data_IF_574947503715
#
_entry.id   IF_574947503715
#
_cell.length_a   1.000
_cell.length_b   1.000
_cell.length_c   1.000
_cell.angle_alpha   90.00
_cell.angle_beta   90.00
_cell.angle_gamma   90.00
#
_symmetry.space_group_name_H-M   'P 1'
#
loop_
_entity.id
_entity.type
_entity.pdbx_description
1 polymer ?
#
# COMPACT_ATOMS: atom_id res chain seq x y z
N UNK A 1 -8.09 -2.31 15.39
CA UNK A 1 -8.93 -1.92 14.00
C UNK A 1 -8.80 -3.41 12.59
N UNK A 2 -9.15 -3.59 11.97
CA UNK A 2 -8.97 -4.86 11.13
C UNK A 2 -7.57 -4.30 10.08
N UNK A 3 -7.12 -4.81 9.57
CA UNK A 3 -5.51 -4.91 8.68
C UNK A 3 -6.15 -5.48 7.79
N UNK A 4 -6.10 -4.75 6.30
CA UNK A 4 -6.05 -5.06 5.30
C UNK A 4 -4.94 -5.23 4.19
N UNK A 5 -4.25 -6.59 4.11
CA UNK A 5 -3.46 -6.44 2.98
C UNK A 5 -3.95 -6.18 1.71
N UNK A 6 -3.26 -5.37 1.05
CA UNK A 6 -3.26 -5.14 -0.42
C UNK A 6 -1.78 -5.43 -1.30
N UNK A 7 -1.96 -6.53 -1.73
CA UNK A 7 -0.75 -7.04 -2.82
C UNK A 7 -1.13 -5.78 -4.30
N UNK A 8 -0.10 -5.77 -4.84
CA UNK A 8 0.13 -5.28 -6.22
C UNK A 8 -0.92 -3.71 -6.39
N UNK A 9 -1.21 -2.94 -5.53
CA UNK A 9 -1.17 -1.46 -5.34
C UNK A 9 -0.62 -0.44 -6.33
N UNK A 10 0.72 -0.82 -7.04
CA UNK A 10 1.42 0.17 -7.87
C UNK A 10 0.68 -0.56 -8.93
N UNK A 11 0.23 -1.60 -9.64
CA UNK A 11 -0.64 -1.66 -11.05
C UNK A 11 -2.23 -0.88 -10.96
N UNK A 12 -2.39 -1.45 -11.95
CA UNK A 12 -3.90 -0.54 -12.62
C UNK A 12 -5.15 -1.20 -11.81
N UNK A 13 -5.20 -2.20 -11.46
CA UNK A 13 -6.12 -2.58 -10.98
C UNK A 13 -6.30 -2.96 -9.75
N UNK A 14 -5.12 -3.24 -8.88
CA UNK A 14 -4.96 -2.89 -7.85
C UNK A 14 -4.92 -1.39 -7.35
N UNK A 15 -4.17 -0.38 -7.85
CA UNK A 15 -4.19 0.95 -7.75
C UNK A 15 -5.81 1.46 -7.54
N UNK A 16 -6.77 1.10 -8.58
CA UNK A 16 -7.87 1.42 -8.47
C UNK A 16 -8.82 0.69 -7.28
N UNK A 17 -8.55 -0.01 -7.05
CA UNK A 17 -8.70 -0.91 -5.74
C UNK A 17 -8.84 0.26 -4.56
N UNK A 18 -7.50 0.46 -4.28
CA UNK A 18 -6.37 1.23 -3.08
C UNK A 18 -7.62 2.33 -3.34
N UNK A 19 -7.31 3.28 -4.36
CA UNK A 19 -8.12 4.85 -4.66
C UNK A 19 -9.54 4.26 -3.93
N UNK A 20 -10.53 3.30 -4.48
CA UNK A 20 -11.71 3.13 -4.09
C UNK A 20 -11.73 3.13 -2.57
N UNK A 21 -10.79 2.43 -2.19
CA UNK A 21 -10.99 1.96 -0.11
C UNK A 21 -10.87 3.22 0.13
N UNK A 22 -10.06 4.56 0.02
CA UNK A 22 -9.03 5.31 0.45
C UNK A 22 -10.36 6.65 0.38
N UNK A 23 -10.94 6.37 -0.77
CA UNK A 23 -12.43 7.65 -1.19
C UNK A 23 -13.44 7.03 -0.69
N UNK A 24 -13.71 5.94 -0.24
CA UNK A 24 -14.86 5.69 0.81
C UNK A 24 -14.45 5.74 2.11
N UNK A 25 -12.76 6.10 2.69
CA UNK A 25 -12.71 6.56 4.26
C UNK A 25 -12.68 4.91 4.88
N UNK A 26 -12.85 3.68 4.22
CA UNK A 26 -12.93 2.55 5.20
C UNK A 26 -12.14 2.77 6.42
N UNK A 27 -12.55 2.49 7.68
CA UNK A 27 -11.73 2.26 8.38
C UNK A 27 -10.99 0.99 8.86
N UNK A 28 -10.14 1.18 8.05
CA UNK A 28 -9.03 -0.29 8.09
C UNK A 28 -7.66 0.29 8.30
N UNK A 29 -6.53 -0.63 8.95
CA UNK A 29 -5.19 -0.34 8.92
C UNK A 29 -4.83 -0.88 7.41
N UNK A 30 -4.09 -0.17 6.50
CA UNK A 30 -3.92 -0.52 4.93
C UNK A 30 -2.62 -0.99 5.16
N UNK A 31 -2.51 -2.25 4.76
CA UNK A 31 -0.53 -2.67 4.57
C UNK A 31 -0.05 -3.03 3.42
N UNK A 32 0.39 -2.30 2.48
CA UNK A 32 0.62 -2.41 0.71
C UNK A 32 2.05 -3.14 0.86
N UNK A 33 1.60 -4.45 0.15
CA UNK A 33 3.39 -5.26 -0.42
C UNK A 33 3.35 -4.31 -1.64
N UNK A 34 5.02 -3.69 -1.54
CA UNK A 34 5.09 -3.05 -2.53
C UNK A 34 6.49 -3.67 -3.02
N UNK A 35 6.97 -4.23 -3.90
CA UNK A 35 8.68 -4.17 -4.50
C UNK A 35 9.09 -3.07 -4.39
N UNK A 36 10.57 -3.20 -3.55
CA UNK A 36 11.24 -1.70 -3.27
C UNK A 36 11.98 -1.62 -2.70
N UNK A 37 13.29 -0.85 -2.38
CA UNK A 37 14.50 -1.05 -1.70
C UNK A 37 14.35 -0.59 -0.14
N UNK A 38 13.03 0.61 0.12
CA UNK A 38 12.89 1.37 0.84
C UNK A 38 11.64 1.46 0.90
N UNK A 39 10.95 1.89 2.42
CA UNK A 39 9.38 2.27 2.29
C UNK A 39 8.88 3.41 1.77
N UNK A 40 10.36 4.66 1.67
CA UNK A 40 10.10 6.00 1.20
C UNK A 40 10.42 5.32 -0.34
N UNK A 41 10.84 4.91 -1.07
CA UNK A 41 10.18 4.58 -2.47
C UNK A 41 9.33 3.51 -3.26
N UNK A 42 9.00 2.56 -1.66
CA UNK A 42 7.37 1.34 -1.78
C UNK A 42 6.52 2.62 -2.33
N UNK A 43 6.54 3.66 -0.98
CA UNK A 43 5.37 4.83 -0.81
C UNK A 43 5.38 5.85 -2.10
N UNK A 44 6.33 6.10 -2.59
CA UNK A 44 6.24 6.68 -3.57
C UNK A 44 6.10 6.00 -4.85
N UNK A 45 6.56 5.05 -5.17
CA UNK A 45 5.60 4.06 -6.39
C UNK A 45 4.00 4.22 -6.20
N UNK A 46 3.38 4.00 -4.55
CA UNK A 46 1.88 4.30 -4.81
C UNK A 46 1.52 5.53 -4.86
N UNK A 47 2.06 6.53 -4.67
CA UNK A 47 1.75 8.05 -4.84
C UNK A 47 1.54 8.53 -6.63
N UNK A 48 2.95 7.94 -7.14
CA UNK A 48 3.02 8.03 -8.60
C UNK A 48 1.73 7.40 -9.12
N UNK A 49 1.20 6.02 -8.50
CA UNK A 49 0.33 5.22 -9.23
C UNK A 49 -0.90 6.19 -8.90
N UNK A 50 -1.23 6.58 -7.89
CA UNK A 50 -2.31 7.43 -7.65
C UNK A 50 -2.54 8.76 -8.06
N UNK A 51 -1.29 9.34 -8.86
CA UNK A 51 -2.09 9.96 -10.16
C UNK A 51 -2.53 9.76 -11.24
N UNK A 52 -2.88 8.61 -11.29
CA UNK A 52 -3.19 8.10 -12.33
C UNK A 52 -5.31 8.05 -12.27
N UNK A 53 -5.36 8.34 -11.24
CA UNK A 53 -6.42 8.26 -10.48
C UNK A 53 -6.95 9.72 -10.12
N UNK A 54 -6.48 10.25 -10.03
CA UNK A 54 -6.55 11.86 -9.80
C UNK A 54 -7.24 12.29 -8.06
N UNK A 55 -6.45 10.98 -7.15
CA UNK A 55 -7.21 11.16 -6.17
C UNK A 55 -6.90 12.21 -5.08
N UNK A 56 -7.58 12.92 -3.96
CA UNK A 56 -7.40 13.94 -3.31
C UNK A 56 -6.23 13.96 -2.49
N UNK A 57 -5.37 14.98 -2.44
CA UNK A 57 -3.85 14.59 -1.87
C UNK A 57 -4.08 14.85 -0.55
N UNK A 58 -4.97 15.07 0.46
CA UNK A 58 -5.59 15.52 1.45
C UNK A 58 -5.88 13.74 1.91
N UNK A 59 -5.93 13.02 1.15
CA UNK A 59 -6.93 11.82 0.83
C UNK A 59 -5.61 10.77 1.20
N UNK A 60 -4.42 11.13 0.15
CA UNK A 60 -3.43 10.58 -0.23
C UNK A 60 -1.78 10.58 1.16
N UNK A 61 -2.21 11.98 1.78
CA UNK A 61 -1.36 12.20 2.61
C UNK A 61 -1.94 11.43 4.05
N UNK A 62 -2.74 10.86 4.18
CA UNK A 62 -2.85 9.93 5.24
C UNK A 62 -1.93 8.78 5.41
N UNK A 63 -1.66 8.35 4.37
CA UNK A 63 -0.87 7.00 3.64
C UNK A 63 0.76 7.20 3.96
N UNK A 64 1.82 6.58 4.78
CA UNK A 64 2.55 6.56 5.34
C UNK A 64 3.97 5.55 4.75
N UNK A 65 5.17 6.04 5.19
CA UNK A 65 6.01 4.32 5.13
C UNK A 65 5.14 3.40 6.35
N UNK A 66 4.73 3.22 7.22
CA UNK A 66 4.51 2.49 8.00
C UNK A 66 2.87 2.03 7.44
N UNK A 67 2.57 2.35 6.08
CA UNK A 67 1.20 1.27 5.19
C UNK A 67 2.28 0.56 3.95
N UNK A 68 3.79 0.87 4.11
CA UNK A 68 4.71 -0.24 3.44
C UNK A 68 5.09 -1.50 4.19
N UNK A 69 4.75 -2.77 3.67
CA UNK A 69 5.15 -3.58 3.19
C UNK A 69 6.19 -4.14 2.01
N UNK A 70 7.87 -4.17 2.35
CA UNK A 70 8.33 -4.31 1.94
C UNK A 70 8.51 -5.64 0.94
N UNK A 71 8.55 -6.42 -0.44
CA UNK A 71 8.38 -7.66 -0.67
C UNK A 71 8.12 -8.02 -2.34
N UNK A 72 8.13 -9.36 -2.30
CA UNK A 72 8.28 -10.09 -3.75
C UNK A 72 7.35 -11.19 -3.61
N UNK A 73 6.04 -11.17 -4.50
CA UNK A 73 5.39 -12.27 -3.46
C UNK A 73 5.73 -13.94 -4.35
N UNK A 74 6.67 -14.04 -5.45
CA UNK A 74 7.81 -14.44 -5.57
C UNK A 74 8.86 -15.39 -4.34
N UNK A 75 8.75 -14.71 -3.57
CA UNK A 75 10.09 -14.52 -3.05
C UNK A 75 9.08 -14.33 -1.37
N UNK A 76 8.51 -15.02 -0.89
CA UNK A 76 7.64 -14.98 0.53
C UNK A 76 8.23 -14.89 1.41
N UNK A 77 9.49 -15.48 2.00
CA UNK A 77 10.49 -15.81 3.24
C UNK A 77 10.85 -14.54 3.70
N UNK A 78 11.20 -13.25 2.61
CA UNK A 78 11.51 -12.52 3.03
C UNK A 78 11.09 -11.31 3.71
N UNK A 79 9.25 -11.70 4.05
CA UNK A 79 8.63 -10.61 4.50
C UNK A 79 7.68 -11.23 4.98
N UNK A 80 7.56 -12.70 5.26
CA UNK A 80 6.34 -13.34 6.15
C UNK A 80 6.50 -13.42 7.34
N UNK A 81 7.76 -13.41 8.01
CA UNK A 81 8.46 -12.59 9.43
C UNK A 81 8.07 -11.04 9.77
N UNK A 82 8.08 -10.57 9.07
CA UNK A 82 7.79 -9.12 9.63
C UNK A 82 6.66 -8.62 10.22
N UNK A 83 6.74 -8.14 11.43
CA UNK A 83 6.17 -7.86 12.24
C UNK A 83 4.78 -7.32 12.08
N UNK A 84 4.37 -6.78 10.95
CA UNK A 84 3.43 -5.88 10.35
C UNK A 84 2.16 -6.64 9.62
N UNK A 85 2.80 -8.64 10.04
CA UNK A 85 1.56 -9.03 9.25
C UNK A 85 0.51 -9.52 10.51
N UNK A 86 1.23 -9.51 11.67
CA UNK A 86 0.66 -9.53 12.88
C UNK A 86 -0.01 -8.47 13.72
N UNK A 87 -0.02 -7.24 13.39
CA UNK A 87 -1.09 -6.26 13.89
C UNK A 87 -2.13 -6.30 13.81
#
# INVERSE_FOLDING_TARGET
MKTLLLTGATGFLGGAVLEKLLTENQKVNYLLLVRAETEEQGLNRIFTNMEKFNIDKNILSKLTVENILLGDLSEPEYFLSDAALTR
#
